data_IF_103564152421
#
_entry.id   IF_103564152421
#
_cell.length_a   1.000
_cell.length_b   1.000
_cell.length_c   1.000
_cell.angle_alpha   90.00
_cell.angle_beta   90.00
_cell.angle_gamma   90.00
#
_symmetry.space_group_name_H-M   'P 1'
#
loop_
_entity.id
_entity.type
_entity.pdbx_description
1 polymer ?
#
# COMPACT_ATOMS: atom_id res chain seq x y z
N UNK A 1 18.21 -17.36 -9.34
CA UNK A 1 17.99 -16.71 -10.97
C UNK A 1 17.84 -15.35 -10.35
N UNK A 2 18.71 -14.56 -11.24
CA UNK A 2 18.45 -13.54 -11.10
C UNK A 2 17.27 -12.81 -11.94
N UNK A 3 15.88 -12.42 -11.13
CA UNK A 3 15.34 -11.96 -11.35
C UNK A 3 14.99 -10.17 -11.79
N UNK A 4 15.57 -10.03 -12.93
CA UNK A 4 15.02 -8.22 -13.53
C UNK A 4 13.64 -8.19 -13.42
N UNK A 5 13.30 -7.21 -12.53
CA UNK A 5 11.95 -6.91 -12.45
C UNK A 5 11.43 -6.01 -14.00
N UNK A 6 12.45 -5.41 -14.15
CA UNK A 6 12.10 -4.48 -14.90
C UNK A 6 11.49 -5.25 -16.24
N UNK A 7 11.79 -6.41 -16.52
CA UNK A 7 11.57 -7.48 -17.67
C UNK A 7 10.58 -8.39 -17.31
N UNK A 8 9.71 -8.10 -15.78
CA UNK A 8 8.60 -9.28 -15.56
C UNK A 8 7.44 -8.77 -15.84
N UNK A 9 6.77 -9.79 -16.94
CA UNK A 9 5.40 -9.86 -17.11
C UNK A 9 4.42 -10.53 -16.64
N UNK A 10 3.32 -9.92 -16.03
CA UNK A 10 2.09 -10.20 -15.01
C UNK A 10 1.12 -10.43 -15.54
N UNK A 11 1.24 -10.34 -16.92
CA UNK A 11 -0.19 -10.14 -17.99
C UNK A 11 -1.54 -9.90 -17.11
N UNK A 12 -1.20 -8.57 -16.66
CA UNK A 12 -2.72 -7.64 -16.25
C UNK A 12 -2.81 -7.18 -17.44
N UNK A 13 -4.32 -6.91 -17.06
CA UNK A 13 -5.37 -6.56 -17.88
C UNK A 13 -5.27 -4.94 -17.89
N UNK A 14 -4.47 -4.50 -17.04
CA UNK A 14 -4.28 -2.73 -16.37
C UNK A 14 -2.91 -2.85 -16.19
N UNK A 15 -2.55 -1.29 -16.48
CA UNK A 15 -1.12 -0.95 -16.68
C UNK A 15 -0.05 -1.02 -15.16
N UNK A 16 0.92 -0.92 -15.34
CA UNK A 16 2.14 -0.74 -14.42
C UNK A 16 2.44 0.42 -14.19
N UNK A 17 1.86 0.88 -13.25
CA UNK A 17 2.38 2.24 -13.04
C UNK A 17 3.64 2.80 -12.33
N UNK A 18 4.31 1.55 -12.08
CA UNK A 18 5.97 2.09 -11.47
C UNK A 18 6.99 0.55 -10.99
N UNK A 19 7.75 0.59 -11.05
CA UNK A 19 8.68 -0.65 -10.94
C UNK A 19 9.80 0.14 -10.00
N UNK A 20 10.13 0.10 -8.88
CA UNK A 20 10.63 0.16 -7.31
C UNK A 20 11.49 -0.87 -6.85
N UNK A 21 12.82 -0.85 -6.68
CA UNK A 21 14.13 -1.61 -6.57
C UNK A 21 14.30 -1.57 -4.83
N UNK A 22 14.33 -2.06 -4.26
CA UNK A 22 15.42 -2.04 -2.81
C UNK A 22 16.81 -1.47 -3.26
N UNK A 23 17.18 -0.23 -2.77
CA UNK A 23 18.69 -0.32 -2.52
C UNK A 23 18.62 0.02 -1.09
N UNK A 24 18.21 -0.59 -0.21
CA UNK A 24 18.72 -0.44 1.07
C UNK A 24 19.21 -1.46 1.95
N UNK A 25 18.98 -2.52 1.39
CA UNK A 25 19.18 -3.86 1.85
C UNK A 25 19.98 -4.95 0.83
N UNK A 26 20.89 -5.65 1.69
CA UNK A 26 21.59 -6.37 0.21
C UNK A 26 21.02 -7.69 -0.65
N UNK A 27 21.39 -7.26 -1.82
CA UNK A 27 20.19 -8.12 -3.11
C UNK A 27 20.93 -9.73 -2.79
N UNK A 28 20.13 -10.41 -2.39
CA UNK A 28 20.86 -11.75 -2.44
C UNK A 28 19.43 -12.80 -3.49
N UNK A 29 18.84 -12.41 -4.37
CA UNK A 29 18.30 -13.06 -4.77
C UNK A 29 16.64 -12.86 -4.69
N UNK A 30 15.13 -12.89 -5.41
CA UNK A 30 14.06 -13.29 -5.16
C UNK A 30 13.73 -14.92 -5.04
N UNK A 31 12.70 -15.70 -3.98
CA UNK A 31 12.10 -16.90 -4.28
C UNK A 31 10.61 -16.79 -3.99
N UNK A 32 10.14 -15.60 -4.28
CA UNK A 32 8.64 -15.72 -4.22
C UNK A 32 8.01 -14.42 -4.92
N UNK A 33 6.89 -14.42 -5.74
CA UNK A 33 6.09 -13.17 -5.29
C UNK A 33 4.72 -12.82 -4.95
N UNK A 34 4.57 -11.52 -3.99
CA UNK A 34 3.32 -11.63 -3.42
C UNK A 34 2.41 -10.99 -3.64
N UNK A 35 1.35 -10.93 -3.93
CA UNK A 35 0.41 -10.13 -4.76
C UNK A 35 -0.53 -9.64 -3.69
N UNK A 36 -1.08 -8.36 -3.54
CA UNK A 36 -1.07 -7.36 -2.59
C UNK A 36 -2.55 -6.66 -3.19
N UNK A 37 -3.34 -6.01 -2.61
CA UNK A 37 -4.28 -5.22 -3.16
C UNK A 37 -4.52 -3.98 -2.08
N UNK A 38 -4.32 -2.58 -2.88
CA UNK A 38 -4.02 -1.43 -1.92
C UNK A 38 -4.89 -0.19 -2.41
N UNK A 39 -5.50 0.60 -1.21
CA UNK A 39 -6.45 1.34 -1.45
C UNK A 39 -5.92 2.87 -0.70
N UNK A 40 -6.23 3.94 -2.02
CA UNK A 40 -6.39 5.28 -1.66
C UNK A 40 -7.51 5.17 -1.28
N UNK A 41 -8.12 5.44 0.18
CA UNK A 41 -8.90 5.49 0.39
C UNK A 41 -9.54 6.96 1.04
N UNK A 42 -10.75 7.25 0.52
CA UNK A 42 -11.02 8.74 0.59
C UNK A 42 -12.29 9.07 1.42
N UNK A 43 -12.50 9.61 2.74
CA UNK A 43 -13.53 9.81 3.60
C UNK A 43 -14.02 11.25 3.19
N UNK A 44 -15.69 11.50 3.59
CA UNK A 44 -16.44 12.08 3.64
C UNK A 44 -16.12 13.45 3.40
N UNK A 45 -15.10 13.63 3.58
CA UNK A 45 -14.14 15.09 3.76
C UNK A 45 -13.14 15.05 2.81
N UNK A 46 -12.91 14.23 1.94
CA UNK A 46 -12.48 14.59 1.08
C UNK A 46 -10.59 14.48 1.45
N UNK A 47 -10.66 13.48 1.99
CA UNK A 47 -9.51 13.20 2.96
C UNK A 47 -9.05 11.76 2.55
N UNK A 48 -7.50 11.92 2.14
CA UNK A 48 -6.93 10.16 2.32
C UNK A 48 -6.92 9.50 3.58
N UNK A 49 -6.91 8.16 3.63
CA UNK A 49 -7.10 7.54 5.18
C UNK A 49 -5.74 6.73 5.11
N UNK A 50 -4.91 6.86 6.26
CA UNK A 50 -3.67 6.51 5.87
C UNK A 50 -3.39 5.04 7.36
N UNK A 51 -3.09 4.29 7.76
CA UNK A 51 -2.04 3.62 8.68
C UNK A 51 -1.51 4.33 9.14
N UNK A 52 -1.09 4.74 10.22
CA UNK A 52 0.02 5.15 11.16
C UNK A 52 1.01 3.64 11.60
N UNK A 53 1.98 3.08 11.46
CA UNK A 53 2.67 1.82 11.36
C UNK A 53 3.72 2.35 12.53
N UNK A 54 4.31 1.73 13.70
CA UNK A 54 4.87 2.12 15.03
C UNK A 54 5.40 0.60 15.34
N UNK A 55 6.79 0.41 15.40
CA UNK A 55 7.20 -0.49 16.23
C UNK A 55 8.28 -1.21 15.60
N UNK A 56 8.38 -2.63 15.91
CA UNK A 56 9.63 -3.44 15.62
C UNK A 56 9.10 -4.37 15.01
N UNK A 57 9.43 -5.40 13.94
CA UNK A 57 9.43 -5.86 13.49
C UNK A 57 10.88 -6.92 12.74
N UNK A 58 11.01 -7.90 11.90
CA UNK A 58 11.83 -8.76 11.08
C UNK A 58 12.53 -7.11 10.24
N UNK A 59 12.18 -6.24 10.15
CA UNK A 59 13.02 -5.46 9.50
C UNK A 59 13.51 -4.23 10.16
N UNK A 60 13.25 -4.05 11.52
CA UNK A 60 13.72 -3.22 12.55
C UNK A 60 12.55 -2.75 12.93
N UNK A 61 13.10 -1.15 13.13
CA UNK A 61 12.22 -0.07 13.58
C UNK A 61 11.28 0.68 12.32
N UNK A 62 9.49 0.30 12.53
CA UNK A 62 9.02 1.50 11.63
C UNK A 62 8.64 2.44 12.47
N UNK A 63 8.38 3.21 11.18
CA UNK A 63 7.86 4.79 11.91
C UNK A 63 7.10 5.49 10.43
N UNK A 64 6.14 5.07 9.94
CA UNK A 64 5.56 5.80 8.80
C UNK A 64 3.83 5.59 8.31
N UNK A 65 3.29 6.19 6.84
CA UNK A 65 2.19 6.18 7.00
C UNK A 65 1.84 5.22 6.09
N UNK A 66 1.17 4.31 6.23
CA UNK A 66 0.75 3.08 4.74
C UNK A 66 -0.20 3.39 5.00
N UNK A 67 -0.89 2.90 3.42
CA UNK A 67 -2.48 2.71 2.31
C UNK A 67 -2.80 1.95 3.16
N UNK A 68 -4.21 1.42 3.40
CA UNK A 68 -4.78 0.27 3.80
C UNK A 68 -4.63 -0.58 2.68
N UNK A 69 -4.60 -2.18 3.04
CA UNK A 69 -4.57 -3.22 2.38
C UNK A 69 -3.14 -4.35 2.95
N UNK A 70 -4.02 -5.54 1.73
CA UNK A 70 -2.91 -6.50 2.32
C UNK A 70 -2.68 -7.36 1.34
N UNK A 71 -2.28 -8.70 1.55
CA UNK A 71 -2.13 -9.69 0.67
C UNK A 71 -3.04 -10.52 -0.10
N UNK A 72 -3.35 -10.77 -1.01
CA UNK A 72 -4.41 -11.67 -1.64
C UNK A 72 -4.32 -13.06 -1.12
N UNK A 73 -5.78 -13.43 -0.30
CA UNK A 73 -6.14 -14.77 -0.23
C UNK A 73 -5.91 -15.84 -1.58
N UNK A 74 -6.50 -17.18 -1.21
CA UNK A 74 -6.34 -17.80 -2.09
C UNK A 74 -7.57 -18.27 -2.73
N UNK A 75 -7.20 -17.95 -4.49
CA UNK A 75 -8.54 -17.65 -5.21
C UNK A 75 -9.43 -16.23 -4.69
N UNK A 76 -8.37 -15.08 -3.96
CA UNK A 76 -9.62 -14.23 -4.12
C UNK A 76 -9.32 -12.89 -5.09
N UNK A 77 -10.16 -12.45 -5.51
CA UNK A 77 -10.09 -10.69 -6.38
C UNK A 77 -9.68 -9.89 -5.46
N UNK A 78 -8.61 -9.42 -6.89
CA UNK A 78 -8.30 -8.35 -6.25
C UNK A 78 -8.60 -6.85 -5.68
N UNK A 79 -9.95 -6.92 -6.11
CA UNK A 79 -10.74 -6.16 -5.34
C UNK A 79 -11.68 -6.49 -4.41
N UNK A 80 -12.09 -7.55 -3.90
CA UNK A 80 -12.89 -8.15 -2.81
C UNK A 80 -11.58 -8.50 -1.96
N UNK A 81 -10.19 -8.80 -2.18
CA UNK A 81 -9.21 -8.29 -1.20
C UNK A 81 -9.31 -6.67 -0.51
N UNK A 82 -9.08 -6.28 -1.48
CA UNK A 82 -9.55 -4.67 -0.71
C UNK A 82 -10.30 -4.55 0.14
N UNK A 83 -11.95 -4.89 0.04
CA UNK A 83 -13.04 -4.47 0.12
C UNK A 83 -12.55 -5.51 1.55
N UNK A 84 -12.36 -6.70 1.92
CA UNK A 84 -11.81 -7.12 2.98
C UNK A 84 -10.98 -6.14 4.08
N UNK A 85 -9.64 -6.10 3.64
CA UNK A 85 -8.58 -4.95 4.51
C UNK A 85 -9.18 -3.91 4.80
N UNK A 86 -10.47 -3.38 4.01
CA UNK A 86 -10.77 -1.86 4.16
C UNK A 86 -11.88 -2.24 5.84
N UNK A 87 -12.57 -3.49 5.31
CA UNK A 87 -13.35 -3.45 6.69
C UNK A 87 -12.78 -4.30 8.09
N UNK A 88 -11.27 -4.88 7.71
CA UNK A 88 -10.61 -5.52 9.04
C UNK A 88 -9.58 -4.38 9.33
N UNK A 89 -9.15 -3.51 8.58
CA UNK A 89 -8.10 -2.41 9.77
C UNK A 89 -8.96 -1.22 9.66
N UNK A 90 -9.69 -0.72 8.54
CA UNK A 90 -10.32 0.58 8.81
C UNK A 90 -11.69 0.40 9.71
N UNK A 91 -12.11 -0.50 9.48
CA UNK A 91 -13.81 -0.44 10.16
C UNK A 91 -14.81 0.16 9.56
N UNK A 92 -14.54 -0.15 8.21
CA UNK A 92 -15.70 0.87 7.14
C UNK A 92 -16.13 -0.41 6.00
N UNK A 93 -17.16 0.21 5.45
CA UNK A 93 -17.31 -0.31 3.95
C UNK A 93 -17.08 0.43 3.10
N UNK A 94 -15.87 0.13 1.88
CA UNK A 94 -15.71 0.83 0.58
C UNK A 94 -16.62 1.07 -0.67
N UNK A 95 -16.56 1.85 -1.12
CA UNK A 95 -17.27 2.07 -2.02
C UNK A 95 -16.39 3.13 -3.05
N UNK A 96 -17.29 2.52 -4.32
CA UNK A 96 -17.07 3.27 -6.05
C UNK A 96 -15.59 3.17 -6.23
N UNK A 97 -14.87 1.76 -5.79
CA UNK A 97 -13.53 1.28 -6.10
C UNK A 97 -13.35 2.00 -7.81
N UNK A 98 -11.90 2.79 -8.09
CA UNK A 98 -11.67 2.51 -9.15
C UNK A 98 -10.16 2.23 -9.57
N UNK A 99 -10.03 1.32 -10.19
CA UNK A 99 -8.49 0.62 -10.45
C UNK A 99 -7.34 1.70 -10.96
N UNK A 100 -5.92 2.07 -10.28
CA UNK A 100 -5.59 2.92 -10.59
C UNK A 100 -4.58 2.42 -11.41
N UNK A 101 -3.72 0.97 -11.25
CA UNK A 101 -2.67 0.65 -11.65
C UNK A 101 -1.50 -0.14 -10.70
N UNK A 102 -0.71 -1.26 -11.22
CA UNK A 102 -0.11 -1.50 -9.98
C UNK A 102 1.09 -1.34 -10.25
N UNK A 103 1.78 -1.32 -8.84
CA UNK A 103 3.32 -1.37 -8.70
C UNK A 103 3.99 -2.47 -8.55
N UNK A 104 5.16 -2.84 -8.89
CA UNK A 104 5.96 -3.90 -8.90
C UNK A 104 7.33 -3.08 -7.91
N UNK A 105 7.30 -3.71 -6.79
CA UNK A 105 8.47 -2.96 -5.79
C UNK A 105 9.32 -4.46 -5.20
N UNK A 106 10.33 -4.37 -4.72
CA UNK A 106 11.45 -5.15 -4.19
C UNK A 106 11.22 -5.07 -2.98
N UNK A 107 11.90 -6.66 -1.87
CA UNK A 107 12.23 -6.29 -0.57
C UNK A 107 13.08 -7.30 -0.56
N UNK A 108 14.38 -6.74 -0.57
CA UNK A 108 15.50 -7.63 -0.60
C UNK A 108 15.96 -8.55 1.08
N UNK A 109 15.50 -7.60 1.83
CA UNK A 109 15.65 -8.50 3.31
C UNK A 109 14.61 -10.20 3.34
N UNK A 110 13.41 -10.06 2.92
CA UNK A 110 12.80 -11.11 2.65
C UNK A 110 12.94 -11.97 1.20
N UNK A 111 13.41 -11.26 0.16
CA UNK A 111 13.96 -12.29 -0.77
C UNK A 111 12.37 -12.02 -1.84
N UNK A 112 11.72 -11.15 -1.52
CA UNK A 112 10.37 -10.95 -1.82
C UNK A 112 10.28 -9.79 -3.12
N UNK A 113 9.67 -10.30 -4.54
CA UNK A 113 8.74 -9.51 -5.07
C UNK A 113 7.75 -9.06 -4.62
N UNK A 114 7.37 -8.38 -4.68
CA UNK A 114 5.39 -7.65 -4.52
C UNK A 114 4.83 -6.84 -5.23
N UNK A 115 4.08 -7.58 -6.16
CA UNK A 115 3.09 -6.74 -7.36
C UNK A 115 1.34 -6.03 -6.07
N UNK A 116 1.74 -4.55 -6.24
CA UNK A 116 0.69 -3.87 -5.09
C UNK A 116 -0.32 -3.32 -6.15
N UNK A 117 -1.50 -3.82 -6.50
CA UNK A 117 -2.41 -3.26 -6.98
C UNK A 117 -3.29 -2.29 -6.19
N UNK A 118 -3.31 -1.22 -6.84
CA UNK A 118 -4.13 -0.09 -6.44
C UNK A 118 -5.40 0.22 -6.64
N UNK A 119 -6.46 0.95 -6.50
CA UNK A 119 -7.37 1.45 -6.03
C UNK A 119 -7.45 2.57 -5.47
N UNK A 120 -8.63 3.83 -6.17
CA UNK A 120 -9.55 4.38 -5.53
C UNK A 120 -10.62 4.10 -5.20
N UNK A 121 -11.05 4.38 -3.51
CA UNK A 121 -12.56 4.48 -2.76
C UNK A 121 -12.77 4.86 -2.05
N UNK A 122 -14.10 5.09 -1.70
CA UNK A 122 -14.86 6.39 -0.79
C UNK A 122 -15.21 5.35 0.55
N UNK A 123 -15.03 5.80 1.58
CA UNK A 123 -15.96 5.29 2.62
C UNK A 123 -16.60 6.42 3.11
N UNK A 124 -17.74 5.95 3.63
CA UNK A 124 -18.75 6.97 4.84
C UNK A 124 -18.27 6.76 6.29
N UNK A 125 -19.21 7.91 7.06
CA UNK A 125 -18.96 8.38 8.33
C UNK A 125 -19.47 6.66 9.66
N UNK A 126 -19.79 5.72 8.56
CA UNK A 126 -20.58 4.39 9.56
C UNK A 126 -19.59 3.62 9.51
N UNK A 127 -19.13 3.40 11.26
CA UNK A 127 -18.02 2.12 11.49
C UNK A 127 -18.88 1.14 11.52
N UNK A 128 -18.39 0.44 11.19
CA UNK A 128 -17.96 -1.48 11.47
C UNK A 128 -17.50 -2.13 12.32
N UNK A 129 -17.50 -3.32 13.35
CA UNK A 129 -16.15 -3.65 14.04
C UNK A 129 -14.94 -3.93 13.05
N UNK A 130 -14.27 -3.72 13.64
CA UNK A 130 -12.47 -3.97 12.65
C UNK A 130 -12.05 -5.35 13.47
N UNK A 131 -11.37 -6.11 12.26
CA UNK A 131 -10.99 -7.45 12.76
C UNK A 131 -9.36 -7.53 12.30
N UNK A 132 -8.50 -6.73 13.01
CA UNK A 132 -7.22 -6.69 13.32
C UNK A 132 -6.68 -8.06 13.41
N UNK A 133 -5.89 -8.49 12.78
CA UNK A 133 -5.18 -9.66 13.70
C UNK A 133 -3.63 -9.26 14.43
N UNK A 134 -3.28 -10.01 15.43
CA UNK A 134 -2.16 -9.67 16.49
C UNK A 134 -1.38 -9.27 16.31
N UNK A 135 -0.62 -8.88 14.95
CA UNK A 135 0.10 -8.23 14.40
C UNK A 135 -0.22 -6.26 14.17
N UNK A 136 -1.17 -6.81 13.32
CA UNK A 136 -1.66 -5.41 13.45
C UNK A 136 -1.99 -4.37 14.52
N UNK A 137 -2.59 -5.37 15.42
CA UNK A 137 -2.77 -4.14 16.69
C UNK A 137 -2.11 -4.12 17.55
N UNK A 138 -0.58 -4.44 17.08
CA UNK A 138 0.61 -4.39 17.43
C UNK A 138 1.08 -3.03 16.92
N UNK A 139 0.70 -2.62 15.69
CA UNK A 139 1.99 -2.39 14.56
C UNK A 139 1.05 -0.84 14.60
N UNK A 140 -0.21 -1.28 14.02
CA UNK A 140 -1.18 0.22 13.49
C UNK A 140 -1.43 0.84 14.89
N UNK A 141 -0.89 2.26 14.92
CA UNK A 141 -1.12 2.85 16.56
C UNK A 141 -2.21 3.40 16.02
N UNK A 142 -2.33 3.88 14.85
CA UNK A 142 -3.82 4.89 14.92
C UNK A 142 -4.10 5.44 12.91
N UNK A 143 -5.51 5.51 12.98
CA UNK A 143 -5.81 6.06 11.12
C UNK A 143 -5.84 7.52 11.53
N UNK A 144 -4.73 7.85 10.44
CA UNK A 144 -4.32 9.33 10.02
C UNK A 144 -5.60 9.71 8.81
N UNK A 145 -5.78 10.76 8.74
CA UNK A 145 -6.50 11.19 7.77
C UNK A 145 -5.81 13.34 7.71
N UNK A 146 -5.64 12.99 5.90
CA UNK A 146 -4.70 14.15 5.72
C UNK A 146 -5.35 14.51 4.33
N UNK A 147 -5.41 15.48 4.48
CA UNK A 147 -5.05 16.37 2.68
C UNK A 147 -4.82 16.26 1.70
N UNK A 148 -5.44 15.59 0.58
CA UNK A 148 -4.45 15.42 -0.38
C UNK A 148 -3.03 15.62 -0.73
N UNK A 149 -2.69 16.71 -0.58
CA UNK A 149 -1.30 17.80 -1.07
C UNK A 149 -0.42 16.96 0.16
N UNK A 150 -0.92 17.25 1.68
CA UNK A 150 -0.24 17.00 2.67
C UNK A 150 0.33 15.60 2.77
N UNK A 151 -0.46 14.43 2.39
CA UNK A 151 -0.44 13.64 2.23
C UNK A 151 0.37 12.95 1.76
N UNK A 152 0.43 13.62 0.75
CA UNK A 152 1.62 13.31 -1.05
C UNK A 152 3.43 13.62 -0.11
N UNK A 153 2.98 14.81 0.72
CA UNK A 153 4.02 15.55 1.04
C UNK A 153 4.31 14.73 2.25
N UNK A 154 3.72 14.01 3.25
CA UNK A 154 4.12 13.56 3.99
C UNK A 154 4.91 11.86 3.62
N UNK A 155 4.25 11.58 2.95
CA UNK A 155 4.97 9.99 2.04
C UNK A 155 6.19 10.47 1.94
N UNK A 156 6.11 11.35 0.86
CA UNK A 156 7.74 11.89 0.02
C UNK A 156 8.84 12.08 1.21
N UNK A 157 8.90 12.57 2.64
CA UNK A 157 9.51 13.46 2.96
C UNK A 157 9.89 12.89 4.06
N UNK A 158 8.91 12.35 5.13
CA UNK A 158 8.81 11.79 6.51
C UNK A 158 9.22 10.32 6.48
N UNK A 159 9.72 9.56 5.99
CA UNK A 159 10.31 7.93 6.32
C UNK A 159 11.58 8.66 6.85
N UNK A 160 11.97 7.64 7.84
CA UNK A 160 12.77 8.06 8.82
C UNK A 160 13.78 6.34 8.17
N UNK A 161 13.33 5.14 8.41
CA UNK A 161 14.19 3.82 8.45
C UNK A 161 14.01 3.17 7.15
N UNK A 162 14.66 2.58 6.78
CA UNK A 162 14.88 1.79 5.59
C UNK A 162 14.03 1.19 4.81
N UNK A 163 12.84 0.31 5.85
CA UNK A 163 11.50 -0.26 5.43
C UNK A 163 10.70 1.08 5.02
N UNK A 164 10.42 2.33 6.02
CA UNK A 164 9.46 3.48 5.84
C UNK A 164 9.97 3.64 4.77
N UNK A 165 11.24 4.13 3.80
CA UNK A 165 11.61 4.68 2.49
C UNK A 165 10.71 3.22 1.28
N UNK A 166 11.24 2.40 1.50
CA UNK A 166 10.46 1.44 0.83
C UNK A 166 8.82 1.46 0.74
N UNK A 167 8.07 1.93 1.63
CA UNK A 167 6.78 1.96 1.69
C UNK A 167 5.99 3.03 1.21
N UNK A 168 6.64 4.13 1.59
CA UNK A 168 6.01 5.16 1.39
C UNK A 168 6.18 5.63 -0.02
N UNK A 169 7.32 5.06 -0.38
CA UNK A 169 7.69 5.76 -2.07
C UNK A 169 6.94 5.13 -2.67
N UNK A 170 6.44 3.51 -2.55
CA UNK A 170 5.38 2.81 -3.05
C UNK A 170 4.23 3.67 -3.14
N UNK A 171 3.98 3.81 -2.31
CA UNK A 171 2.30 5.16 -1.70
C UNK A 171 2.01 6.31 -2.36
N UNK A 172 3.52 7.29 -2.04
CA UNK A 172 3.67 8.64 -2.86
C UNK A 172 3.41 8.28 -3.92
N UNK A 173 3.68 7.12 -4.98
CA UNK A 173 3.95 7.44 -6.75
C UNK A 173 2.78 6.70 -6.72
N UNK A 174 1.71 5.74 -5.95
CA UNK A 174 0.55 5.69 -6.27
C UNK A 174 -0.60 6.82 -6.26
N UNK A 175 -0.42 7.41 -5.08
CA UNK A 175 -1.06 8.41 -5.15
C UNK A 175 -0.96 9.87 -5.75
N UNK A 176 1.01 10.51 -6.22
CA UNK A 176 0.85 10.84 -7.26
C UNK A 176 0.32 10.69 -8.34
N UNK A 177 0.09 9.48 -9.03
CA UNK A 177 0.01 9.11 -10.57
C UNK A 177 -1.81 9.04 -10.24
N UNK A 178 -2.38 9.34 -9.13
CA UNK A 178 -3.74 9.80 -9.19
C UNK A 178 -4.34 11.35 -9.27
N UNK A 179 -3.50 11.81 -8.62
CA UNK A 179 -3.47 13.28 -8.09
C UNK A 179 -3.68 13.87 -9.66
N UNK A 180 -2.36 13.12 -10.30
CA UNK A 180 -2.17 13.81 -11.84
C UNK A 180 -3.66 13.32 -13.00
N UNK A 181 -3.63 12.08 -12.68
CA UNK A 181 -4.64 11.85 -13.32
C UNK A 181 -6.54 12.46 -13.00
N UNK A 182 -6.26 12.82 -11.28
CA UNK A 182 -7.60 13.65 -11.06
C UNK A 182 -7.06 15.14 -11.75
N UNK A 183 -6.42 15.92 -11.86
CA UNK A 183 -5.53 17.04 -12.18
C UNK A 183 -5.75 18.15 -10.65
N UNK A 184 -4.97 17.39 -9.89
CA UNK A 184 -5.06 17.82 -8.68
C UNK A 184 -3.24 18.21 -8.25
N UNK A 185 -2.68 17.91 -9.36
CA UNK A 185 -1.10 17.72 -9.54
C UNK A 185 -0.87 18.48 -11.27
#
# INVERSE_FOLDING_TARGET
>A
MDIDIDKLDFQLDWPIIGRLKDEFYPYEGYDHIRYTARGLIENSRGQFVFLHIEGEDLFGMRDHLETCGGGLEENEAVDDALIREVREELGHEVHGLELIGSIVDTYNLIHRITLSTFFHGYIDDRDIPMHRTEEEEILIKEIVCLDPLAALDRLEHQAVHAVDKLVQRRDALALRCYLKYKGLL
#
